data_IF_803187119122
#
_entry.id   IF_803187119122
#
_cell.length_a   1.000
_cell.length_b   1.000
_cell.length_c   1.000
_cell.angle_alpha   90.00
_cell.angle_beta   90.00
_cell.angle_gamma   90.00
#
_symmetry.space_group_name_H-M   'P 1'
#
loop_
_entity.id
_entity.type
_entity.pdbx_description
1 polymer ?
#
# COMPACT_ATOMS: atom_id res chain seq x y z
N UNK A 1 23.19 -16.21 -11.24
CA UNK A 1 22.84 -15.46 -9.73
C UNK A 1 21.52 -15.72 -9.16
N UNK A 2 21.25 -16.10 -7.94
CA UNK A 2 19.62 -16.17 -7.60
C UNK A 2 19.20 -14.62 -7.48
N UNK A 3 18.14 -14.42 -7.65
CA UNK A 3 17.36 -12.90 -7.22
C UNK A 3 17.14 -13.16 -5.48
N UNK A 4 17.56 -12.05 -5.01
CA UNK A 4 16.66 -11.65 -3.85
C UNK A 4 15.34 -11.43 -3.33
N UNK A 5 14.46 -11.09 -2.59
CA UNK A 5 13.22 -11.13 -2.30
C UNK A 5 13.07 -9.74 -2.66
N UNK A 6 11.48 -8.99 -3.37
CA UNK A 6 10.84 -7.99 -3.31
C UNK A 6 11.91 -6.89 -1.93
N UNK A 7 12.42 -6.10 -1.78
CA UNK A 7 12.56 -5.21 -0.63
C UNK A 7 11.37 -4.32 -0.08
N UNK A 8 10.79 -3.59 -1.03
CA UNK A 8 9.76 -3.02 -0.89
C UNK A 8 9.05 -2.27 -2.06
N UNK A 9 7.73 -1.41 -1.71
CA UNK A 9 7.24 -0.74 -2.84
C UNK A 9 7.27 0.47 -1.85
N UNK A 10 7.23 1.45 -2.76
CA UNK A 10 7.77 3.11 -1.89
C UNK A 10 6.97 4.01 -2.93
N UNK A 11 5.89 4.57 -1.95
CA UNK A 11 4.54 5.45 -2.60
C UNK A 11 5.10 7.20 -1.71
N UNK A 12 4.59 7.94 -2.14
CA UNK A 12 4.76 9.38 -2.12
C UNK A 12 3.80 10.19 -1.71
N UNK A 13 3.06 10.22 -0.74
CA UNK A 13 1.29 10.14 -0.44
C UNK A 13 1.09 11.95 -0.64
N UNK A 14 0.25 12.39 -0.93
CA UNK A 14 -0.50 13.61 -1.12
C UNK A 14 -0.53 14.25 0.58
N UNK A 15 -0.96 13.06 0.84
CA UNK A 15 -1.56 13.38 2.49
C UNK A 15 -1.42 12.20 2.90
N UNK A 16 -0.11 12.70 3.95
CA UNK A 16 0.27 11.17 4.71
C UNK A 16 -0.71 10.86 6.00
N UNK A 17 -1.68 11.62 6.36
CA UNK A 17 -2.27 10.87 7.56
C UNK A 17 -3.20 10.14 7.35
N UNK A 18 -3.82 10.93 6.00
CA UNK A 18 -5.02 9.87 5.43
C UNK A 18 -4.34 8.55 4.53
N UNK A 19 -3.19 8.40 4.22
CA UNK A 19 -2.53 7.09 3.98
C UNK A 19 -2.13 6.59 4.92
N UNK A 20 -1.30 6.97 6.37
CA UNK A 20 -1.07 6.66 7.24
C UNK A 20 -2.59 5.99 8.01
N UNK A 21 -3.79 6.21 7.81
CA UNK A 21 -4.97 5.69 8.68
C UNK A 21 -5.51 4.80 7.62
N UNK A 22 -4.99 4.76 6.13
CA UNK A 22 -5.69 3.79 5.07
C UNK A 22 -4.98 2.58 5.33
N UNK A 23 -3.18 2.13 5.46
CA UNK A 23 -2.24 1.40 5.73
C UNK A 23 -2.38 0.84 6.52
N UNK A 24 -2.07 1.75 8.09
CA UNK A 24 -1.82 1.23 9.36
C UNK A 24 -3.67 0.86 10.15
N UNK A 25 -4.33 1.89 10.19
CA UNK A 25 -5.89 2.05 11.46
C UNK A 25 -6.73 0.80 10.03
N UNK A 26 -6.88 1.15 8.47
CA UNK A 26 -7.43 0.08 7.80
C UNK A 26 -7.24 -1.27 7.70
N UNK A 27 -5.81 -1.06 7.29
CA UNK A 27 -5.49 -2.60 6.73
C UNK A 27 -4.62 -3.38 7.82
N UNK A 28 -4.67 -2.80 8.79
CA UNK A 28 -3.86 -3.27 10.05
C UNK A 28 -2.45 -3.64 10.16
N UNK A 29 -1.43 -2.74 9.08
CA UNK A 29 -0.21 -2.78 8.91
C UNK A 29 0.47 -2.16 9.78
N UNK A 30 1.52 -2.68 10.53
CA UNK A 30 2.17 -1.87 11.67
C UNK A 30 3.77 -0.87 11.02
N UNK A 31 3.55 0.15 11.75
CA UNK A 31 4.75 0.44 11.92
C UNK A 31 6.37 -0.14 12.16
N UNK A 32 6.65 -0.40 10.83
CA UNK A 32 8.46 -1.43 11.03
C UNK A 32 9.49 -0.52 11.22
N UNK A 33 9.75 0.95 10.71
CA UNK A 33 10.65 1.40 10.96
C UNK A 33 10.02 2.60 10.87
N UNK A 34 10.49 4.21 11.72
CA UNK A 34 9.82 5.58 10.92
C UNK A 34 11.02 6.25 11.41
N UNK A 35 12.43 7.07 10.17
CA UNK A 35 12.76 7.97 10.36
C UNK A 35 12.73 9.54 9.46
N UNK A 36 12.52 9.53 10.73
CA UNK A 36 12.17 11.29 9.87
C UNK A 36 13.59 12.24 10.46
N UNK A 37 13.53 13.05 9.82
CA UNK A 37 14.98 14.01 9.09
C UNK A 37 16.34 12.88 8.38
N UNK A 38 15.67 12.01 7.71
CA UNK A 38 17.30 11.06 6.82
C UNK A 38 17.61 11.84 5.64
N UNK A 39 18.55 12.36 6.30
CA UNK A 39 19.59 12.75 5.12
C UNK A 39 20.15 12.09 4.00
N UNK A 40 20.31 11.91 2.66
CA UNK A 40 21.12 11.55 1.47
C UNK A 40 21.40 12.19 0.63
N UNK A 41 21.36 11.59 -0.38
CA UNK A 41 21.40 12.13 -1.66
C UNK A 41 20.38 12.19 -2.73
N UNK A 42 19.10 11.90 -2.21
CA UNK A 42 17.91 11.70 -2.85
C UNK A 42 16.98 12.69 -4.03
N UNK A 43 18.20 14.14 -4.14
CA UNK A 43 17.54 14.37 -5.40
C UNK A 43 18.87 14.22 -6.62
N UNK A 44 19.54 13.53 -6.08
CA UNK A 44 20.58 13.04 -7.41
C UNK A 44 19.91 11.62 -7.63
N UNK A 45 19.79 10.71 -6.71
CA UNK A 45 19.20 9.09 -7.15
C UNK A 45 18.29 8.90 -7.47
N UNK A 46 16.93 10.14 -7.18
CA UNK A 46 15.85 9.86 -7.04
C UNK A 46 15.00 11.13 -8.02
N UNK A 47 16.29 12.01 -8.12
CA UNK A 47 15.07 13.05 -8.59
C UNK A 47 14.25 14.29 -8.10
N UNK A 48 14.46 13.66 -6.71
CA UNK A 48 13.59 14.03 -5.50
C UNK A 48 14.05 15.88 -5.35
N UNK A 49 12.62 16.24 -4.99
CA UNK A 49 12.87 17.52 -4.68
C UNK A 49 13.76 18.37 -3.55
N UNK A 50 14.08 17.40 -2.38
CA UNK A 50 14.73 17.60 -1.49
C UNK A 50 15.90 16.48 -1.24
N UNK A 51 17.14 16.79 -0.14
CA UNK A 51 18.23 15.55 0.01
C UNK A 51 17.75 15.11 1.79
N UNK A 52 16.43 15.51 2.53
CA UNK A 52 16.07 15.22 3.30
C UNK A 52 14.99 14.70 3.15
N UNK A 53 14.42 13.44 3.78
CA UNK A 53 13.11 12.94 4.22
C UNK A 53 12.88 12.27 5.08
N UNK A 54 11.20 12.09 5.64
CA UNK A 54 10.67 11.06 6.37
C UNK A 54 10.22 9.61 5.79
N UNK A 55 11.20 8.70 5.88
CA UNK A 55 10.52 7.63 5.69
C UNK A 55 10.24 6.59 6.92
N UNK A 56 8.78 5.93 6.53
CA UNK A 56 7.60 5.10 7.24
C UNK A 56 7.56 3.96 6.66
N UNK A 57 8.31 2.73 7.17
CA UNK A 57 7.84 1.69 6.40
C UNK A 57 7.14 0.88 7.53
N UNK A 58 5.77 0.31 6.22
CA UNK A 58 4.41 0.13 6.84
C UNK A 58 5.00 -1.72 6.38
N UNK A 59 4.27 -2.85 7.60
CA UNK A 59 4.28 -4.38 6.91
C UNK A 59 3.51 -4.91 8.25
N UNK A 60 3.60 -6.32 8.02
CA UNK A 60 3.08 -7.33 8.98
C UNK A 60 4.59 -7.93 10.01
N UNK A 61 4.25 -7.18 11.23
CA UNK A 61 5.77 -7.83 11.80
C UNK A 61 5.40 -9.43 11.63
N UNK A 62 4.77 -10.19 11.78
CA UNK A 62 4.79 -11.72 11.68
C UNK A 62 5.49 -12.21 10.06
N UNK A 63 5.83 -11.38 9.02
CA UNK A 63 6.11 -11.56 7.88
C UNK A 63 7.38 -10.95 7.97
N UNK A 64 8.34 -10.61 9.22
CA UNK A 64 9.20 -9.71 8.85
C UNK A 64 9.33 -8.22 8.32
N UNK A 65 10.65 -8.27 6.56
CA UNK A 65 10.39 -7.91 5.66
C UNK A 65 10.05 -8.20 4.27
N UNK A 66 8.88 -9.19 4.40
CA UNK A 66 7.84 -9.46 2.93
C UNK A 66 6.90 -8.21 2.63
N UNK A 67 6.69 -8.06 1.87
CA UNK A 67 4.92 -6.96 1.48
C UNK A 67 5.39 -5.42 2.28
N UNK A 68 6.72 -5.44 2.49
CA UNK A 68 6.96 -3.87 3.28
C UNK A 68 6.25 -2.41 2.24
N UNK A 69 5.61 -2.03 2.30
CA UNK A 69 4.97 -0.37 2.09
C UNK A 69 6.01 0.93 2.48
N UNK A 70 6.39 1.60 1.83
CA UNK A 70 7.52 2.44 2.47
C UNK A 70 6.96 4.03 1.92
N UNK A 71 5.92 4.51 3.12
CA UNK A 71 5.85 6.12 2.58
C UNK A 71 6.79 6.73 2.78
N UNK A 72 7.25 7.75 2.05
CA UNK A 72 8.32 8.40 1.90
C UNK A 72 7.70 10.16 1.82
N UNK A 73 8.38 10.66 2.52
CA UNK A 73 7.94 12.48 2.98
C UNK A 73 9.29 13.23 2.79
N UNK A 74 9.22 13.91 1.21
CA UNK A 74 10.13 14.59 1.56
C UNK A 74 9.70 16.39 2.55
N UNK A 75 10.73 16.33 3.26
CA UNK A 75 10.75 17.88 3.44
C UNK A 75 10.64 19.46 2.61
N UNK A 76 9.69 20.06 3.03
CA UNK A 76 9.17 21.13 2.00
C UNK A 76 8.74 21.02 0.80
N UNK A 77 7.88 19.43 0.42
CA UNK A 77 8.03 19.26 -1.06
C UNK A 77 6.24 20.06 -1.47
N UNK A 78 6.55 21.18 -2.03
CA UNK A 78 5.37 22.34 -2.37
C UNK A 78 4.63 21.63 -3.99
N UNK A 79 5.47 20.48 -4.49
CA UNK A 79 4.45 20.12 -5.49
C UNK A 79 3.57 18.51 -4.49
N UNK A 80 3.50 18.68 -3.29
CA UNK A 80 2.84 17.25 -2.92
C UNK A 80 1.31 17.32 -3.14
N UNK A 81 0.59 18.26 -3.17
CA UNK A 81 -1.03 18.63 -3.49
C UNK A 81 -0.87 18.73 -5.00
N UNK A 82 -0.24 18.63 -5.66
CA UNK A 82 -0.42 19.07 -7.08
C UNK A 82 0.17 17.82 -8.38
N UNK A 83 0.95 16.58 -6.97
CA UNK A 83 0.95 15.19 -7.79
C UNK A 83 -0.48 14.85 -8.08
N UNK A 84 -0.59 14.36 -9.22
CA UNK A 84 -2.25 14.07 -9.42
C UNK A 84 -2.70 12.82 -9.36
N UNK A 85 -3.60 12.33 -8.92
CA UNK A 85 -4.19 11.49 -8.39
C UNK A 85 -3.62 10.13 -9.38
N UNK A 86 -3.38 9.21 -8.79
CA UNK A 86 -3.53 7.80 -9.84
C UNK A 86 -4.20 7.41 -10.81
N UNK A 87 -4.45 7.29 -12.19
CA UNK A 87 -5.57 7.19 -12.72
C UNK A 87 -6.85 6.23 -12.29
N UNK A 88 -7.83 6.60 -12.97
CA UNK A 88 -9.31 5.72 -12.10
C UNK A 88 -9.06 4.45 -13.34
N UNK A 89 -8.74 4.70 -14.77
CA UNK A 89 -8.62 3.28 -15.28
C UNK A 89 -7.32 2.65 -15.57
N UNK A 90 -7.25 1.85 -15.96
CA UNK A 90 -5.99 0.82 -16.68
C UNK A 90 -5.10 1.43 -17.14
N UNK A 91 -3.98 1.66 -16.11
CA UNK A 91 -2.56 2.33 -17.40
C UNK A 91 -1.50 0.69 -17.66
N UNK A 92 -0.57 1.21 -18.21
CA UNK A 92 0.49 0.33 -18.73
C UNK A 92 1.56 0.43 -17.51
N UNK A 93 1.87 -0.40 -17.20
CA UNK A 93 2.85 -0.17 -15.76
C UNK A 93 2.39 -0.59 -14.54
N UNK A 94 2.80 0.16 -13.50
CA UNK A 94 2.38 -0.38 -12.01
C UNK A 94 0.52 -0.38 -12.32
N UNK A 95 0.14 -1.78 -11.80
CA UNK A 95 -1.08 -1.77 -12.20
C UNK A 95 -1.88 -1.78 -10.61
N UNK A 96 -1.19 -2.39 -9.60
CA UNK A 96 -1.71 -2.86 -8.06
C UNK A 96 -1.25 -2.80 -6.95
N UNK A 97 -1.39 -2.68 -5.72
CA UNK A 97 -0.57 -3.74 -4.51
C UNK A 97 -1.68 -4.76 -3.91
N UNK A 98 -1.16 -6.07 -3.74
CA UNK A 98 -2.06 -7.05 -3.27
C UNK A 98 -1.73 -7.08 -1.38
N UNK A 99 -3.02 -7.69 -0.78
CA UNK A 99 -2.63 -7.95 0.16
C UNK A 99 -3.70 -8.88 0.75
N UNK A 100 -3.01 -9.99 1.42
CA UNK A 100 -4.00 -10.66 1.88
C UNK A 100 -5.02 -10.24 3.29
N UNK A 101 -6.31 -10.59 3.61
CA UNK A 101 -6.70 -10.25 4.62
C UNK A 101 -7.57 -11.19 5.21
N UNK A 102 -7.62 -11.26 6.24
CA UNK A 102 -8.65 -12.06 7.23
C UNK A 102 -10.26 -12.43 6.81
N UNK A 103 -10.41 -10.88 6.41
CA UNK A 103 -11.93 -11.01 5.79
C UNK A 103 -12.23 -9.76 5.19
N UNK A 104 -11.88 -10.15 3.57
CA UNK A 104 -12.46 -8.55 2.80
C UNK A 104 -13.45 -7.68 2.98
N UNK A 105 -14.70 -8.34 3.35
CA UNK A 105 -15.78 -7.04 3.82
C UNK A 105 -15.42 -6.42 4.98
N UNK A 106 -15.24 -7.21 6.24
CA UNK A 106 -14.86 -6.38 7.04
C UNK A 106 -13.89 -5.34 7.06
N UNK A 107 -12.38 -5.57 5.95
CA UNK A 107 -11.44 -4.80 5.96
C UNK A 107 -11.90 -3.58 5.27
N UNK A 108 -12.64 -3.77 3.78
CA UNK A 108 -13.73 -2.69 3.45
C UNK A 108 -14.69 -2.04 4.20
N UNK A 109 -15.31 -2.26 5.07
CA UNK A 109 -16.38 -1.73 5.92
C UNK A 109 -15.60 -0.53 6.90
N UNK A 110 -13.79 -1.32 7.33
CA UNK A 110 -13.35 -0.78 8.01
C UNK A 110 -12.51 1.20 7.68
N UNK A 111 -12.32 0.84 6.50
CA UNK A 111 -11.43 1.62 4.88
C UNK A 111 -12.87 2.56 4.90
N UNK A 112 -14.21 2.46 4.96
CA UNK A 112 -15.07 3.56 4.41
C UNK A 112 -15.81 4.08 5.86
N UNK A 113 -15.59 3.17 7.14
CA UNK A 113 -15.89 3.99 8.26
C UNK A 113 -14.84 5.11 8.61
N UNK A 114 -13.27 4.57 8.29
CA UNK A 114 -11.88 5.75 8.01
C UNK A 114 -12.39 7.18 7.20
N UNK A 115 -13.06 6.73 5.81
CA UNK A 115 -13.60 8.04 5.44
C UNK A 115 -12.18 8.24 4.04
N UNK A 116 -11.74 6.72 4.10
CA UNK A 116 -10.33 6.90 3.39
C UNK A 116 -10.12 5.94 1.99
N UNK A 117 -11.50 5.37 2.36
CA UNK A 117 -11.54 3.83 0.40
C UNK A 117 -12.39 4.97 -0.46
N UNK A 118 -11.47 4.90 -1.56
CA UNK A 118 -12.29 4.87 -2.63
C UNK A 118 -12.55 3.77 -3.86
N UNK A 119 -13.90 3.89 -4.84
CA UNK A 119 -13.89 3.05 -5.65
C UNK A 119 -14.26 1.83 -5.46
N UNK A 120 -14.61 1.23 -4.33
CA UNK A 120 -14.94 -0.11 -3.53
C UNK A 120 -15.49 -1.08 -4.60
N UNK A 121 -14.99 -1.86 -4.43
CA UNK A 121 -15.49 -3.48 -5.38
C UNK A 121 -15.42 -4.78 -5.17
N UNK A 122 -16.27 -5.43 -4.96
CA UNK A 122 -16.10 -6.85 -4.19
C UNK A 122 -16.37 -7.92 -5.40
N UNK A 123 -16.21 -8.93 -5.40
CA UNK A 123 -16.31 -10.23 -5.82
C UNK A 123 -16.05 -11.60 -5.46
N UNK A 124 -16.52 -12.44 -5.69
CA UNK A 124 -16.18 -14.06 -5.72
C UNK A 124 -15.41 -14.78 -6.67
N UNK A 125 -14.48 -15.20 -6.40
CA UNK A 125 -13.44 -15.84 -8.05
C UNK A 125 -13.65 -17.45 -7.35
N UNK A 126 -13.75 -17.92 -7.80
CA UNK A 126 -14.12 -20.25 -8.58
C UNK A 126 -15.69 -19.92 -8.06
N UNK A 127 -15.97 -21.23 -7.57
CA UNK A 127 -17.38 -21.91 -7.44
C UNK A 127 -17.09 -23.13 -6.45
N UNK A 128 -18.25 -23.61 -5.78
CA UNK A 128 -17.72 -24.47 -4.52
C UNK A 128 -17.07 -24.32 -3.32
N UNK A 129 -16.37 -25.29 -2.64
CA UNK A 129 -15.52 -25.38 -1.74
C UNK A 129 -13.60 -24.48 -1.82
N UNK A 130 -13.70 -24.00 -3.30
CA UNK A 130 -12.84 -23.23 -3.43
C UNK A 130 -12.58 -22.09 -3.81
N UNK A 131 -14.38 -21.47 -3.62
CA UNK A 131 -14.48 -20.28 -3.78
C UNK A 131 -13.60 -19.23 -2.76
N UNK A 132 -13.31 -17.99 -3.43
CA UNK A 132 -12.73 -16.92 -2.32
C UNK A 132 -13.30 -15.63 -2.77
N UNK A 133 -13.11 -14.71 -1.55
CA UNK A 133 -13.44 -13.21 -1.63
C UNK A 133 -12.65 -12.69 -1.88
N UNK A 134 -12.57 -11.62 -3.23
CA UNK A 134 -11.09 -10.48 -3.58
C UNK A 134 -12.50 -9.26 -3.63
N UNK A 135 -11.83 -8.14 -2.89
CA UNK A 135 -11.73 -6.96 -2.70
C UNK A 135 -11.16 -6.46 -3.84
N UNK A 136 -11.51 -4.79 -4.24
CA UNK A 136 -10.43 -3.94 -4.85
C UNK A 136 -10.77 -2.37 -4.35
N UNK A 137 -10.31 -1.51 -3.76
CA UNK A 137 -10.31 -0.35 -3.28
C UNK A 137 -9.17 0.54 -3.49
N UNK A 138 -9.61 1.99 -3.99
CA UNK A 138 -8.42 2.67 -4.24
C UNK A 138 -8.41 3.34 -2.45
N UNK A 139 -7.06 3.34 -2.62
CA UNK A 139 -6.31 4.42 -1.57
C UNK A 139 -6.56 6.06 -1.93
N UNK A 140 -5.80 6.87 -0.86
CA UNK A 140 -6.43 8.22 -0.91
C UNK A 140 -5.62 8.35 -1.77
N UNK A 141 -4.28 8.34 -2.37
CA UNK A 141 -3.95 8.95 -3.82
C UNK A 141 -4.35 7.98 -5.42
N UNK A 142 -5.25 6.89 -4.88
CA UNK A 142 -5.71 6.59 -5.94
C UNK A 142 -4.87 5.20 -6.34
N UNK A 143 -3.79 4.75 -5.78
CA UNK A 143 -3.63 3.69 -6.21
C UNK A 143 -4.33 2.19 -5.99
N UNK A 144 -4.72 1.36 -6.94
CA UNK A 144 -5.85 0.49 -6.63
C UNK A 144 -5.03 -1.11 -5.75
N UNK A 145 -6.06 -1.24 -5.03
CA UNK A 145 -5.50 -2.04 -3.68
C UNK A 145 -6.08 -3.22 -4.19
N UNK A 146 -5.94 -4.10 -4.14
CA UNK A 146 -5.70 -5.57 -4.07
C UNK A 146 -6.11 -6.28 -2.63
N UNK A 147 -7.73 -6.86 -2.40
CA UNK A 147 -7.84 -7.29 -0.97
C UNK A 147 -7.81 -8.58 -1.34
N UNK A 148 -7.30 -9.81 -0.90
CA UNK A 148 -7.15 -11.21 -0.76
C UNK A 148 -7.65 -11.90 0.05
N UNK A 149 -9.23 -12.31 0.07
CA UNK A 149 -9.42 -13.41 1.42
C UNK A 149 -8.57 -14.41 1.69
N UNK A 150 -8.07 -14.66 2.74
CA UNK A 150 -6.99 -15.94 2.93
C UNK A 150 -8.05 -17.20 2.64
N UNK A 151 -7.61 -17.69 1.92
CA UNK A 151 -8.30 -19.19 1.68
C UNK A 151 -7.61 -20.35 2.88
N UNK A 152 -8.17 -20.63 3.53
CA UNK A 152 -7.31 -21.83 4.60
C UNK A 152 -6.09 -22.33 3.61
N UNK A 153 -4.33 -22.12 4.04
CA UNK A 153 -3.63 -22.78 3.87
C UNK A 153 -2.87 -22.80 2.77
N UNK A 154 -3.67 -21.86 1.88
CA UNK A 154 -2.41 -21.75 0.36
C UNK A 154 -2.34 -20.20 -0.26
N UNK A 155 -1.01 -19.72 0.60
CA UNK A 155 -0.50 -18.47 -0.21
C UNK A 155 0.24 -19.46 -1.55
N UNK A 156 0.26 -18.36 -2.32
CA UNK A 156 0.62 -19.12 -3.86
C UNK A 156 2.06 -20.34 -3.55
N UNK A 157 1.80 -21.00 -3.51
CA UNK A 157 2.39 -22.52 -3.26
C UNK A 157 3.79 -22.39 -3.46
N UNK A 158 4.80 -23.07 -2.06
CA UNK A 158 5.94 -23.06 -1.97
C UNK A 158 6.93 -23.36 -2.97
#
# INVERSE_FOLDING_TARGET
MRGRPMHHVALTPRDHEASLRFYQEGLGLQVLIDLDGLTGKWTHIFGAPSDELRSIFLGSPDYGNAGVVELVLFADDPGAADRRRAPAELVNGFFLLSFYVGDVTATIAQLEELGVAGDVRTTTIGEGEGAFTVGTVRDPDGTLIELVGIPPEQGFGD
#
